data_IF_442403776515
#
_entry.id   IF_442403776515
#
_cell.length_a   1.000
_cell.length_b   1.000
_cell.length_c   1.000
_cell.angle_alpha   90.00
_cell.angle_beta   90.00
_cell.angle_gamma   90.00
#
_symmetry.space_group_name_H-M   'P 1'
#
loop_
_entity.id
_entity.type
_entity.pdbx_description
1 polymer ?
#
# COMPACT_ATOMS: atom_id res chain seq x y z
N UNK A 1 -14.27 -20.75 13.09
CA UNK A 1 -14.23 -20.72 11.21
C UNK A 1 -12.75 -20.59 11.21
N UNK A 2 -11.66 -21.31 10.55
CA UNK A 2 -10.41 -20.57 9.91
C UNK A 2 -10.50 -19.76 9.33
N UNK A 3 -10.05 -18.30 9.63
CA UNK A 3 -10.15 -16.91 8.65
C UNK A 3 -8.99 -17.24 7.51
N UNK A 4 -9.95 -16.96 6.44
CA UNK A 4 -9.09 -17.00 5.13
C UNK A 4 -8.91 -15.46 4.75
N UNK A 5 -7.44 -14.89 4.86
CA UNK A 5 -6.67 -14.20 4.04
C UNK A 5 -6.26 -14.35 3.18
N UNK A 6 -6.22 -12.69 2.13
CA UNK A 6 -6.07 -12.65 0.95
C UNK A 6 -5.05 -11.30 1.04
N UNK A 7 -4.17 -11.22 0.15
CA UNK A 7 -2.77 -9.88 0.12
C UNK A 7 -3.05 -9.65 -1.52
N UNK A 8 -3.17 -8.47 -1.74
CA UNK A 8 -3.74 -8.33 -2.94
C UNK A 8 -2.11 -6.96 -3.27
N UNK A 9 -2.08 -7.75 -4.47
CA UNK A 9 -0.44 -6.66 -4.48
C UNK A 9 -0.41 -6.38 -5.91
N UNK A 10 -0.76 -4.95 -6.87
CA UNK A 10 -0.60 -4.35 -7.80
C UNK A 10 0.64 -4.66 -8.31
N UNK A 11 1.63 -4.92 -9.56
CA UNK A 11 2.80 -4.87 -9.74
C UNK A 11 3.19 -4.61 -11.29
N UNK A 12 3.71 -3.58 -11.76
CA UNK A 12 3.96 -3.17 -13.18
C UNK A 12 5.78 -2.52 -13.03
N UNK A 13 6.34 -3.44 -13.32
CA UNK A 13 7.74 -3.14 -13.43
C UNK A 13 8.49 -2.84 -12.26
N UNK A 14 8.45 -3.27 -11.30
CA UNK A 14 9.10 -3.39 -9.98
C UNK A 14 10.21 -4.04 -9.53
N UNK A 15 11.06 -4.63 -10.24
CA UNK A 15 12.06 -5.83 -9.88
C UNK A 15 13.28 -4.79 -9.27
N UNK A 16 13.16 -3.43 -8.43
CA UNK A 16 13.99 -3.16 -7.40
C UNK A 16 13.50 -2.90 -6.33
N UNK A 17 11.96 -4.02 -6.23
CA UNK A 17 11.32 -3.03 -5.01
C UNK A 17 10.55 -4.13 -4.56
N UNK A 18 10.00 -5.22 -5.90
CA UNK A 18 9.27 -6.50 -5.36
C UNK A 18 9.89 -7.42 -4.22
N UNK A 19 11.10 -7.60 -3.86
CA UNK A 19 11.70 -8.37 -3.24
C UNK A 19 11.45 -8.06 -1.73
N UNK A 20 11.62 -6.27 -1.56
CA UNK A 20 11.30 -5.90 -0.20
C UNK A 20 9.76 -6.25 -0.10
N UNK A 21 8.81 -6.09 -0.57
CA UNK A 21 7.51 -5.95 -0.63
C UNK A 21 7.13 -7.61 0.10
N UNK A 22 7.59 -8.23 -0.84
CA UNK A 22 7.01 -9.83 -0.49
C UNK A 22 8.03 -10.50 0.93
N UNK A 23 9.33 -9.87 0.98
CA UNK A 23 9.46 -10.41 2.59
C UNK A 23 8.95 -10.17 3.56
N UNK A 24 8.93 -8.29 3.48
CA UNK A 24 8.16 -8.38 4.38
C UNK A 24 6.53 -8.45 4.34
N UNK A 25 5.68 -9.24 3.35
CA UNK A 25 4.49 -9.31 3.52
C UNK A 25 4.27 -11.13 4.07
N UNK A 26 5.42 -11.89 3.47
CA UNK A 26 6.16 -12.88 4.12
C UNK A 26 6.31 -13.33 5.73
N UNK A 27 6.94 -11.91 6.24
CA UNK A 27 6.90 -11.47 7.83
C UNK A 27 6.10 -11.55 8.28
N UNK A 28 4.97 -10.75 7.77
CA UNK A 28 3.65 -10.41 8.12
C UNK A 28 2.97 -11.24 8.25
N UNK A 29 3.01 -12.45 7.35
CA UNK A 29 2.01 -13.69 7.33
C UNK A 29 2.52 -14.79 8.46
N UNK A 30 3.78 -14.82 8.67
CA UNK A 30 4.55 -15.49 9.51
C UNK A 30 4.06 -15.14 10.92
N UNK A 31 4.12 -14.05 11.52
CA UNK A 31 3.11 -13.51 12.20
C UNK A 31 1.96 -13.59 13.35
N UNK A 32 1.43 -13.38 11.72
CA UNK A 32 -0.29 -14.23 11.58
C UNK A 32 -0.43 -15.54 12.27
N UNK A 33 0.37 -16.17 11.53
CA UNK A 33 0.66 -17.79 11.36
C UNK A 33 0.88 -18.38 13.39
N UNK A 34 1.70 -17.26 13.37
CA UNK A 34 2.36 -17.57 15.01
C UNK A 34 1.39 -16.95 15.89
N UNK A 35 -0.23 -16.33 16.09
CA UNK A 35 -1.06 -15.80 16.79
C UNK A 35 -1.87 -16.51 16.44
N UNK A 36 -2.42 -17.34 14.88
CA UNK A 36 -3.59 -17.75 14.49
C UNK A 36 -3.05 -18.89 13.32
N UNK A 37 -2.89 -20.49 14.21
CA UNK A 37 -1.78 -21.31 13.57
C UNK A 37 -3.05 -21.73 12.43
N UNK A 38 -4.47 -21.59 12.35
CA UNK A 38 -4.93 -22.19 11.26
C UNK A 38 -5.80 -21.20 10.54
N UNK A 39 -5.03 -20.00 10.37
CA UNK A 39 -5.45 -19.31 9.35
C UNK A 39 -4.80 -19.82 7.88
N UNK A 40 -5.29 -19.30 6.88
CA UNK A 40 -5.27 -19.86 5.84
C UNK A 40 -5.00 -18.17 5.02
N UNK A 41 -3.55 -17.93 4.43
CA UNK A 41 -3.36 -16.71 3.65
C UNK A 41 -2.99 -17.10 2.23
N UNK A 42 -3.60 -16.28 1.35
CA UNK A 42 -3.26 -16.27 -0.02
C UNK A 42 -2.67 -14.88 -0.67
N UNK A 43 -1.45 -14.98 -1.26
CA UNK A 43 -0.94 -13.52 -2.07
C UNK A 43 -0.63 -13.81 -3.20
N UNK A 44 -1.62 -12.45 -3.26
CA UNK A 44 -2.18 -12.52 -4.84
C UNK A 44 -1.31 -11.47 -5.55
N UNK A 45 -0.39 -11.47 -6.33
CA UNK A 45 0.34 -10.39 -6.94
C UNK A 45 0.22 -10.12 -8.71
N UNK A 46 -0.95 -9.40 -8.69
CA UNK A 46 -1.25 -8.76 -9.92
C UNK A 46 -0.34 -7.96 -10.95
N UNK A 47 0.77 -9.08 -11.76
CA UNK A 47 1.57 -8.26 -12.87
C UNK A 47 1.12 -7.76 -13.93
N UNK A 48 0.84 -6.84 -14.11
CA UNK A 48 -0.24 -5.33 -14.83
C UNK A 48 1.55 -5.49 -16.19
N UNK A 49 1.19 -6.10 -17.01
CA UNK A 49 2.05 -5.72 -18.31
C UNK A 49 3.68 -5.78 -17.82
N UNK A 50 3.87 -6.58 -16.92
CA UNK A 50 5.28 -6.60 -16.83
C UNK A 50 6.90 -6.43 -17.83
N UNK A 51 7.29 -6.25 -18.09
CA UNK A 51 8.23 -6.97 -18.57
C UNK A 51 9.72 -7.23 -18.48
N UNK A 52 9.75 -6.71 -17.22
CA UNK A 52 11.20 -7.17 -16.25
C UNK A 52 10.77 -8.13 -15.40
N UNK A 53 12.16 -8.40 -14.48
CA UNK A 53 12.12 -9.74 -13.88
C UNK A 53 11.32 -9.75 -12.56
N UNK A 54 10.10 -8.73 -12.51
CA UNK A 54 9.25 -8.39 -11.53
C UNK A 54 8.88 -9.86 -10.88
N UNK A 55 7.90 -10.81 -12.01
CA UNK A 55 7.40 -11.78 -11.74
C UNK A 55 8.31 -12.65 -11.02
N UNK A 56 9.44 -12.80 -11.77
CA UNK A 56 10.54 -13.69 -10.86
C UNK A 56 11.70 -13.62 -9.73
N UNK A 57 11.46 -12.02 -9.91
CA UNK A 57 12.45 -11.57 -8.29
C UNK A 57 11.37 -11.92 -7.32
N UNK A 58 9.93 -11.62 -7.80
CA UNK A 58 8.97 -11.98 -6.33
C UNK A 58 8.82 -13.30 -6.07
N UNK A 59 8.76 -14.33 -6.97
CA UNK A 59 8.75 -15.87 -6.75
C UNK A 59 9.83 -16.13 -5.72
N UNK A 60 11.77 -15.86 -6.29
CA UNK A 60 12.27 -16.22 -5.32
C UNK A 60 12.63 -15.71 -4.06
N UNK A 61 11.38 -14.49 -3.89
CA UNK A 61 11.92 -13.99 -2.55
C UNK A 61 10.56 -14.29 -1.58
N UNK A 62 9.84 -15.09 -2.48
CA UNK A 62 8.63 -15.95 -1.98
C UNK A 62 8.84 -17.00 -1.39
N UNK A 63 9.46 -18.28 -2.00
CA UNK A 63 10.10 -19.21 -1.71
C UNK A 63 11.53 -19.02 -0.90
N UNK A 64 12.22 -17.99 -0.89
CA UNK A 64 13.36 -17.96 0.42
C UNK A 64 12.70 -17.64 1.73
N UNK A 65 11.37 -16.98 1.53
CA UNK A 65 10.59 -16.80 2.77
C UNK A 65 9.48 -17.63 3.85
N UNK A 66 9.19 -18.59 2.25
CA UNK A 66 7.85 -19.35 2.90
C UNK A 66 8.34 -20.44 3.17
N UNK A 67 9.34 -21.08 3.45
CA UNK A 67 10.46 -22.40 3.60
C UNK A 67 9.12 -22.51 5.27
N UNK A 68 9.67 -21.49 6.23
CA UNK A 68 8.94 -21.50 7.71
C UNK A 68 7.15 -21.43 7.31
N UNK A 69 6.63 -21.32 6.22
CA UNK A 69 5.23 -21.04 6.13
C UNK A 69 4.58 -22.50 6.63
N UNK A 70 5.05 -23.65 6.41
CA UNK A 70 4.07 -25.23 6.53
C UNK A 70 3.10 -25.46 5.46
N UNK A 71 2.69 -24.46 4.13
CA UNK A 71 1.93 -24.99 3.49
C UNK A 71 0.80 -24.18 3.95
N UNK A 72 0.26 -23.39 4.92
CA UNK A 72 -0.44 -22.18 5.34
C UNK A 72 -0.88 -20.80 4.77
N UNK A 73 0.52 -20.80 3.82
CA UNK A 73 0.26 -19.39 2.68
C UNK A 73 1.05 -19.65 1.56
N UNK A 74 0.17 -19.38 0.63
CA UNK A 74 0.82 -19.45 -0.96
C UNK A 74 0.55 -18.36 -1.96
N UNK A 75 2.17 -18.15 -3.00
CA UNK A 75 1.98 -16.86 -3.81
C UNK A 75 1.25 -17.71 -4.96
N UNK A 76 0.13 -16.65 -5.72
CA UNK A 76 -0.06 -17.06 -6.60
C UNK A 76 0.08 -15.63 -7.58
N UNK A 77 0.28 -15.89 -8.49
CA UNK A 77 0.60 -15.00 -9.52
C UNK A 77 -0.54 -14.88 -10.76
N UNK A 78 -1.30 -13.25 -11.19
CA UNK A 78 -1.66 -13.20 -12.13
C UNK A 78 -0.70 -12.34 -13.11
N UNK A 79 -0.97 -12.44 -14.28
CA UNK A 79 -0.26 -12.26 -15.67
C UNK A 79 -1.87 -11.42 -16.19
N UNK A 80 -1.92 -10.36 -16.50
CA UNK A 80 -2.93 -9.33 -17.45
C UNK A 80 -2.30 -8.33 -17.59
N UNK A 81 -3.28 -7.60 -18.69
CA UNK A 81 -3.17 -5.97 -19.07
C UNK A 81 -4.65 -5.25 -18.54
N UNK A 82 -4.10 -4.41 -17.09
CA UNK A 82 -5.06 -3.84 -16.37
C UNK A 82 -4.90 -2.01 -16.81
N UNK A 83 -4.06 -1.43 -17.07
CA UNK A 83 -3.39 -0.30 -17.56
C UNK A 83 -3.72 0.86 -16.33
N UNK A 84 -3.69 -0.06 -14.93
CA UNK A 84 -3.64 0.75 -13.73
C UNK A 84 -3.05 -0.02 -12.29
N UNK A 85 -2.78 0.13 -11.44
CA UNK A 85 -2.40 0.12 -10.14
C UNK A 85 -4.10 -0.65 -9.51
N UNK A 86 -5.32 0.40 -9.72
CA UNK A 86 -6.53 -0.27 -9.07
C UNK A 86 -7.29 -1.21 -10.25
N UNK A 87 -6.93 -1.53 -11.30
CA UNK A 87 -7.07 -2.61 -12.23
C UNK A 87 -7.04 -3.69 -11.91
N UNK A 88 -4.96 -3.68 -11.59
CA UNK A 88 -4.87 -4.72 -11.64
C UNK A 88 -5.31 -5.43 -10.06
N UNK A 89 -5.47 -4.31 -8.86
CA UNK A 89 -5.53 -5.17 -7.90
C UNK A 89 -6.93 -5.23 -7.69
N UNK A 90 -8.00 -4.58 -8.32
CA UNK A 90 -9.51 -5.53 -8.27
C UNK A 90 -8.85 -6.76 -9.59
N UNK A 91 -8.49 -7.19 -10.33
CA UNK A 91 -8.29 -8.35 -10.65
C UNK A 91 -7.86 -9.04 -9.46
N UNK A 92 -6.94 -8.78 -8.76
CA UNK A 92 -6.45 -9.58 -7.39
C UNK A 92 -7.61 -10.38 -6.52
N UNK A 93 -8.43 -8.72 -6.01
CA UNK A 93 -9.60 -8.99 -5.08
C UNK A 93 -10.74 -10.04 -5.51
N UNK A 94 -10.75 -10.03 -7.12
CA UNK A 94 -11.70 -10.69 -7.76
C UNK A 94 -11.00 -12.48 -7.07
N UNK A 95 -9.86 -12.28 -7.67
CA UNK A 95 -9.22 -13.49 -7.79
C UNK A 95 -9.57 -13.74 -6.42
N UNK A 96 -9.14 -13.15 -4.70
CA UNK A 96 -9.38 -13.42 -3.61
C UNK A 96 -10.22 -13.76 -3.54
N UNK A 97 -11.88 -12.91 -3.74
CA UNK A 97 -12.85 -13.70 -3.88
C UNK A 97 -13.70 -14.63 -4.32
N UNK A 98 -12.66 -15.43 -5.18
CA UNK A 98 -13.28 -16.77 -5.72
C UNK A 98 -12.15 -17.70 -4.91
N UNK A 99 -11.20 -17.59 -4.38
CA UNK A 99 -10.80 -18.73 -3.16
C UNK A 99 -11.56 -18.29 -1.86
N UNK A 100 -12.53 -17.87 -1.87
CA UNK A 100 -13.69 -17.82 -0.32
C UNK A 100 -12.31 -16.92 0.47
N UNK A 101 -11.71 -15.44 0.22
CA UNK A 101 -11.31 -14.87 1.55
C UNK A 101 -12.22 -14.14 1.85
N UNK A 102 -12.34 -14.12 3.29
CA UNK A 102 -12.94 -13.31 4.65
C UNK A 102 -12.88 -12.10 4.64
N UNK A 103 -11.24 -11.66 4.36
CA UNK A 103 -10.57 -10.52 4.84
C UNK A 103 -10.14 -10.07 3.53
N UNK A 104 -9.46 -8.84 2.52
CA UNK A 104 -8.64 -8.41 1.35
C UNK A 104 -8.00 -7.46 2.44
N UNK A 105 -6.45 -7.73 2.79
CA UNK A 105 -5.16 -7.13 2.87
C UNK A 105 -4.35 -6.36 1.21
N UNK A 106 -4.45 -5.33 1.35
CA UNK A 106 -3.66 -4.73 -0.06
C UNK A 106 -2.67 -3.99 0.44
N UNK A 107 -1.46 -4.25 -0.59
CA UNK A 107 -0.32 -3.17 -0.43
C UNK A 107 0.47 -3.35 -2.01
N UNK A 108 1.00 -2.09 -2.47
CA UNK A 108 1.77 -1.85 -3.51
C UNK A 108 2.98 -2.80 -4.12
N UNK A 109 3.66 -3.32 -5.03
CA UNK A 109 4.81 -4.30 -5.17
C UNK A 109 5.94 -3.41 -4.80
N UNK A 110 5.91 -1.70 -4.58
CA UNK A 110 6.77 -0.77 -3.84
C UNK A 110 6.56 -0.58 -2.40
N UNK A 111 5.95 -0.86 -1.64
CA UNK A 111 5.52 -0.90 -0.02
C UNK A 111 5.87 -2.28 0.61
N UNK A 112 6.88 -1.83 1.55
CA UNK A 112 7.23 -3.04 2.55
C UNK A 112 5.84 -2.49 3.93
N UNK A 113 5.62 -4.02 4.00
CA UNK A 113 4.64 -3.69 5.51
C UNK A 113 5.42 -4.01 7.06
N UNK A 114 4.58 -3.37 7.79
CA UNK A 114 5.14 -4.06 9.35
C UNK A 114 4.64 -5.19 9.63
N UNK A 115 5.62 -6.31 10.57
CA UNK A 115 5.52 -7.31 10.58
C UNK A 115 4.10 -7.70 11.33
N UNK A 116 3.44 -7.16 12.19
CA UNK A 116 2.06 -6.99 12.83
C UNK A 116 1.48 -7.11 11.87
N UNK A 117 1.19 -6.39 10.80
CA UNK A 117 0.61 -5.82 9.62
C UNK A 117 -0.82 -6.24 9.42
N UNK A 118 -0.53 -7.79 9.09
CA UNK A 118 -1.83 -8.96 9.01
C UNK A 118 -2.78 -9.32 10.43
N UNK A 119 -1.94 -9.41 11.78
CA UNK A 119 -2.55 -9.35 13.05
C UNK A 119 -3.00 -9.07 13.55
N UNK A 120 -2.74 -7.53 13.08
CA UNK A 120 -3.64 -6.54 13.55
C UNK A 120 -4.52 -6.21 12.74
N UNK A 121 -4.68 -6.36 11.33
CA UNK A 121 -6.11 -6.62 11.12
C UNK A 121 -7.07 -7.20 11.21
N UNK A 122 -6.60 -8.95 11.56
CA UNK A 122 -7.55 -9.55 11.59
C UNK A 122 -7.80 -9.69 13.09
N UNK A 123 -7.33 -9.48 13.89
CA UNK A 123 -7.64 -8.77 15.17
C UNK A 123 -8.93 -7.85 14.95
N UNK A 124 -8.52 -6.83 14.91
CA UNK A 124 -9.77 -5.81 14.33
C UNK A 124 -10.76 -6.33 13.72
N UNK A 125 -11.05 -7.14 12.68
CA UNK A 125 -11.80 -7.73 11.89
C UNK A 125 -12.48 -8.78 12.92
N UNK A 126 -12.30 -9.49 13.73
CA UNK A 126 -12.77 -10.26 15.01
C UNK A 126 -13.64 -9.56 16.08
N UNK A 127 -13.05 -7.53 16.46
CA UNK A 127 -13.82 -7.08 17.11
C UNK A 127 -14.94 -6.26 16.26
N UNK A 128 -15.31 -6.60 14.40
CA UNK A 128 -16.22 -6.15 13.92
C UNK A 128 -15.92 -4.73 13.08
N UNK A 129 -14.22 -4.57 13.17
CA UNK A 129 -14.51 -3.78 11.88
C UNK A 129 -14.45 -4.52 11.14
N UNK A 130 -14.84 -3.60 10.01
CA UNK A 130 -14.96 -4.00 8.67
C UNK A 130 -14.07 -3.44 7.12
N UNK A 131 -13.58 -2.05 7.38
CA UNK A 131 -12.12 -2.05 7.05
C UNK A 131 -11.08 -0.67 8.36
N UNK A 132 -10.06 -1.47 7.70
CA UNK A 132 -8.89 -1.19 8.32
C UNK A 132 -7.97 -0.25 7.25
N UNK A 133 -7.28 1.23 7.49
CA UNK A 133 -7.04 2.51 6.79
C UNK A 133 -5.44 2.15 7.49
N UNK A 134 -4.47 2.30 6.86
CA UNK A 134 -2.93 2.36 7.89
C UNK A 134 -2.38 3.70 7.22
N UNK A 135 -1.40 4.31 7.83
CA UNK A 135 -0.68 5.65 7.31
C UNK A 135 0.23 4.59 6.78
N UNK A 136 0.71 5.09 4.97
CA UNK A 136 1.97 5.05 4.98
C UNK A 136 3.09 6.38 4.84
N UNK A 137 4.11 5.83 4.52
CA UNK A 137 5.38 6.65 5.20
C UNK A 137 6.52 6.40 3.80
N UNK A 138 7.15 7.77 2.92
CA UNK A 138 7.98 7.62 1.94
C UNK A 138 9.28 6.83 2.50
N UNK A 139 9.91 6.04 1.73
CA UNK A 139 10.85 5.41 1.90
C UNK A 139 12.22 6.74 1.92
N UNK A 140 13.09 6.87 3.24
CA UNK A 140 13.64 7.82 3.31
C UNK A 140 14.72 7.95 2.68
N UNK A 141 15.31 6.18 1.77
CA UNK A 141 16.62 6.17 1.62
C UNK A 141 16.40 6.61 -0.43
N UNK A 142 14.97 6.53 -0.60
CA UNK A 142 14.58 6.97 -1.98
C UNK A 142 14.22 8.26 -2.05
N UNK A 143 13.77 8.43 -0.79
CA UNK A 143 13.24 10.00 -0.62
C UNK A 143 14.36 10.94 -0.78
N UNK A 144 14.77 12.47 -1.63
CA UNK A 144 15.21 13.51 -0.44
C UNK A 144 14.69 14.02 0.62
N UNK A 145 15.69 14.22 1.01
CA UNK A 145 15.55 14.48 2.93
C UNK A 145 14.53 16.08 2.87
N UNK A 146 14.95 16.60 2.06
CA UNK A 146 13.84 17.83 2.31
C UNK A 146 12.61 17.81 1.70
N UNK A 147 12.17 16.70 1.20
CA UNK A 147 10.91 16.27 0.56
C UNK A 147 10.14 15.43 1.82
N UNK A 148 11.21 14.51 2.69
CA UNK A 148 10.83 13.87 3.15
C UNK A 148 10.08 14.54 4.17
N UNK A 149 11.14 15.55 4.66
CA UNK A 149 10.92 16.86 5.87
C UNK A 149 9.47 17.31 5.65
N UNK A 150 9.47 18.00 4.52
CA UNK A 150 8.04 18.57 4.33
C UNK A 150 6.63 17.40 4.22
N UNK A 151 7.15 16.34 4.01
CA UNK A 151 5.88 15.18 3.58
C UNK A 151 5.56 15.13 5.12
N UNK A 152 6.59 15.23 6.33
CA UNK A 152 6.49 14.99 7.61
C UNK A 152 5.90 16.07 8.45
N UNK A 153 5.66 16.88 7.70
CA UNK A 153 5.14 18.97 8.35
C UNK A 153 3.74 18.66 7.64
N UNK A 154 3.37 18.07 6.33
CA UNK A 154 2.01 18.02 6.15
C UNK A 154 1.38 16.32 6.60
N UNK A 155 1.84 15.64 7.13
CA UNK A 155 1.32 13.90 7.02
C UNK A 155 1.55 14.02 8.63
N UNK A 156 -0.26 13.69 9.06
CA UNK A 156 -0.32 13.59 10.85
C UNK A 156 -0.15 11.94 10.85
N UNK A 157 0.52 11.32 11.53
CA UNK A 157 0.77 10.15 11.63
C UNK A 157 0.21 9.71 13.11
N UNK A 158 -1.08 9.49 13.16
CA UNK A 158 -2.16 9.41 14.57
C UNK A 158 -2.68 8.58 14.05
N UNK A 159 -3.37 8.22 15.12
CA UNK A 159 -4.83 7.29 14.97
C UNK A 159 -6.07 8.04 14.81
N UNK A 160 -7.02 7.58 14.04
CA UNK A 160 -7.61 8.41 13.48
C UNK A 160 -7.70 9.20 12.04
N UNK A 161 -6.45 9.03 11.68
CA UNK A 161 -6.40 9.68 10.58
C UNK A 161 -6.84 10.08 9.08
N UNK A 162 -7.16 11.00 8.73
CA UNK A 162 -8.09 11.39 7.35
C UNK A 162 -7.56 10.43 6.10
N UNK A 163 -6.17 9.74 6.10
CA UNK A 163 -5.95 9.27 4.84
C UNK A 163 -6.46 8.21 4.78
N UNK A 164 -5.97 7.90 3.06
CA UNK A 164 -6.77 6.68 2.82
C UNK A 164 -5.48 6.25 1.80
N UNK A 165 -5.24 5.03 1.59
CA UNK A 165 -3.76 4.55 0.79
C UNK A 165 -4.65 2.83 0.70
N UNK A 166 -4.71 2.74 -0.68
CA UNK A 166 -4.77 1.31 -1.15
C UNK A 166 -3.46 0.37 -0.87
N UNK A 167 -2.34 1.00 -0.74
CA UNK A 167 -1.29 0.21 -0.38
C UNK A 167 -1.23 0.25 1.07
N UNK A 168 -2.14 0.27 1.77
CA UNK A 168 -1.97 -0.29 3.57
C UNK A 168 -3.29 -0.34 3.89
N UNK A 169 -4.27 -1.10 3.29
CA UNK A 169 -5.77 -1.22 3.62
C UNK A 169 -6.35 -2.28 3.59
N UNK A 170 -6.80 -2.84 4.52
CA UNK A 170 -7.67 -3.97 4.75
C UNK A 170 -9.26 -4.10 4.99
N UNK A 171 -9.65 -5.01 4.50
CA UNK A 171 -11.34 -4.76 4.05
C UNK A 171 -12.21 -6.34 4.32
N UNK A 172 -13.37 -6.00 5.11
CA UNK A 172 -14.05 -7.35 4.98
C UNK A 172 -14.37 -7.95 3.66
N UNK A 173 -14.45 -9.43 3.23
CA UNK A 173 -14.63 -9.66 1.63
C UNK A 173 -16.23 -9.21 1.20
N UNK A 174 -17.21 -9.11 2.59
CA UNK A 174 -18.38 -9.13 2.15
C UNK A 174 -19.13 -7.87 1.97
N UNK A 175 -18.12 -6.83 2.55
CA UNK A 175 -18.13 -5.55 2.91
C UNK A 175 -17.85 -4.64 1.59
N UNK A 176 -16.36 -5.25 1.12
CA UNK A 176 -15.75 -4.85 -0.30
C UNK A 176 -16.37 -5.53 -1.07
N UNK A 177 -17.43 -6.38 -1.64
CA UNK A 177 -18.23 -6.84 -2.64
C UNK A 177 -19.67 -5.98 -2.77
N UNK A 178 -19.91 -5.75 -1.26
CA UNK A 178 -21.29 -4.83 -0.97
C UNK A 178 -20.76 -3.52 -1.59
N UNK A 179 -19.94 -2.75 -1.45
CA UNK A 179 -19.34 -1.52 -2.40
C UNK A 179 -18.68 -1.55 -3.50
N UNK A 180 -18.86 -2.99 -4.38
CA UNK A 180 -18.59 -3.02 -6.03
C UNK A 180 -17.12 -3.22 -6.44
N UNK A 181 -16.48 -3.42 -5.06
CA UNK A 181 -15.09 -3.59 -5.26
C UNK A 181 -13.77 -2.32 -5.81
N UNK A 182 -12.88 -1.84 -6.25
CA UNK A 182 -12.66 -0.78 -6.47
C UNK A 182 -12.72 -0.97 -8.01
N UNK A 183 -13.22 0.41 -8.00
CA UNK A 183 -13.35 0.97 -9.61
C UNK A 183 -12.94 1.21 -10.84
N UNK A 184 -13.18 1.35 -11.85
CA UNK A 184 -12.54 1.37 -13.06
C UNK A 184 -12.12 2.95 -12.95
N UNK A 185 -11.50 3.34 -12.21
CA UNK A 185 -11.17 5.18 -12.55
C UNK A 185 -9.56 5.71 -12.97
N UNK A 186 -9.11 6.39 -12.28
CA UNK A 186 -7.78 6.92 -13.35
C UNK A 186 -6.99 6.62 -11.56
N UNK A 187 -7.37 7.38 -11.35
CA UNK A 187 -6.99 7.74 -9.57
C UNK A 187 -7.98 7.56 -8.43
N UNK A 188 -7.42 7.59 -7.18
CA UNK A 188 -8.72 7.50 -6.30
C UNK A 188 -9.43 6.28 -5.79
N UNK A 189 -9.50 5.44 -6.63
CA UNK A 189 -10.03 3.95 -6.45
C UNK A 189 -10.31 3.63 -4.70
N UNK A 190 -9.47 3.99 -4.18
CA UNK A 190 -9.52 3.51 -2.45
C UNK A 190 -10.35 4.59 -2.04
N UNK A 191 -10.48 5.75 -2.38
CA UNK A 191 -11.40 6.46 -1.38
C UNK A 191 -12.94 6.20 -2.01
N UNK A 192 -12.67 6.04 -3.11
CA UNK A 192 -14.43 5.49 -3.47
C UNK A 192 -14.60 3.83 -3.13
N UNK A 193 -14.33 3.50 -2.52
CA UNK A 193 -14.83 2.30 -2.36
C UNK A 193 -14.46 2.58 -0.67
N UNK A 194 -14.26 3.60 0.02
CA UNK A 194 -14.02 3.97 1.69
C UNK A 194 -15.43 4.83 1.56
N UNK A 195 -15.73 5.67 0.48
CA UNK A 195 -17.10 6.38 0.48
C UNK A 195 -18.13 5.72 0.42
N UNK A 196 -18.25 4.62 0.01
CA UNK A 196 -19.34 3.55 -0.22
C UNK A 196 -19.27 2.89 0.95
N UNK A 197 -18.20 2.12 1.50
CA UNK A 197 -18.12 1.53 2.77
C UNK A 197 -18.79 2.21 3.90
N UNK A 198 -18.35 3.70 4.25
CA UNK A 198 -18.72 4.10 5.03
C UNK A 198 -20.58 4.54 4.67
N UNK A 199 -21.18 5.13 3.67
CA UNK A 199 -22.59 5.47 3.24
C UNK A 199 -23.10 3.95 3.70
N UNK A 200 -22.68 3.01 3.90
CA UNK A 200 -23.32 1.64 4.54
C UNK A 200 -23.44 1.07 5.76
N UNK A 201 -22.67 2.26 6.11
CA UNK A 201 -22.33 2.22 7.55
C UNK A 201 -21.63 0.91 8.06
N UNK A 202 -20.27 0.70 7.22
CA UNK A 202 -19.38 -0.07 7.74
C UNK A 202 -18.62 0.80 8.70
N UNK A 203 -18.27 0.08 9.80
CA UNK A 203 -17.08 0.13 10.75
C UNK A 203 -15.60 0.25 9.95
N UNK A 204 -15.44 1.55 9.51
CA UNK A 204 -14.09 1.95 9.76
C UNK A 204 -13.03 2.70 11.00
N UNK A 205 -11.77 1.79 10.44
CA UNK A 205 -10.81 2.33 11.74
C UNK A 205 -9.33 2.56 10.89
N UNK A 206 -9.24 3.92 11.10
CA UNK A 206 -7.72 4.36 10.62
C UNK A 206 -6.74 4.19 11.67
N UNK A 207 -5.56 3.79 11.95
CA UNK A 207 -4.78 3.70 12.33
C UNK A 207 -3.27 4.14 11.73
N UNK A 208 -2.22 4.30 12.77
CA UNK A 208 -0.94 4.09 12.50
C UNK A 208 -0.01 2.90 13.10
N UNK A 209 -0.40 2.38 14.14
CA UNK A 209 0.24 1.24 14.01
C UNK A 209 1.21 0.31 13.52
N UNK A 210 0.01 0.17 12.01
CA UNK A 210 0.63 -0.56 10.87
C UNK A 210 1.22 -0.09 9.66
N UNK A 211 1.78 0.95 10.06
CA UNK A 211 2.54 1.91 9.68
C UNK A 211 3.54 1.49 8.41
N UNK A 212 3.10 1.44 7.00
CA UNK A 212 3.84 0.91 6.24
C UNK A 212 5.02 2.16 5.26
N UNK A 213 5.97 1.08 4.59
CA UNK A 213 7.01 2.03 3.79
C UNK A 213 6.77 2.10 2.06
N UNK A 214 6.28 2.90 1.63
CA UNK A 214 6.46 2.64 0.62
C UNK A 214 7.77 3.84 -0.44
N UNK A 215 7.57 3.26 -1.84
CA UNK A 215 8.41 4.11 -2.30
C UNK A 215 8.51 5.58 -2.17
N UNK A 216 9.63 6.17 -1.94
CA UNK A 216 10.01 7.64 -2.02
C UNK A 216 10.28 8.38 -3.43
N UNK A 217 10.10 7.64 -4.39
CA UNK A 217 10.44 7.87 -5.96
C UNK A 217 9.68 9.02 -6.16
N UNK A 218 10.35 9.90 -6.98
CA UNK A 218 10.13 11.25 -7.55
C UNK A 218 9.26 11.28 -8.95
N UNK A 219 9.51 9.73 -9.55
CA UNK A 219 9.19 9.20 -11.27
C UNK A 219 8.14 8.20 -10.82
N UNK A 220 6.86 8.40 -10.99
CA UNK A 220 5.55 7.45 -11.36
C UNK A 220 5.28 7.36 -12.30
N UNK A 221 4.14 6.14 -12.71
CA UNK A 221 3.52 6.07 -14.10
C UNK A 221 2.03 6.87 -13.70
N UNK A 222 1.42 6.52 -12.61
CA UNK A 222 0.21 7.49 -12.26
C UNK A 222 0.45 8.65 -12.44
N UNK A 223 -0.24 9.69 -13.38
CA UNK A 223 -0.64 11.31 -13.58
C UNK A 223 -0.42 11.93 -11.85
N UNK A 224 -1.54 11.62 -11.04
CA UNK A 224 -1.81 12.46 -9.57
C UNK A 224 -1.11 10.93 -8.52
N UNK A 225 -0.60 10.42 -8.66
CA UNK A 225 -0.17 9.58 -7.55
C UNK A 225 0.82 10.06 -6.50
N UNK A 226 1.15 8.74 -5.76
CA UNK A 226 2.21 9.21 -4.88
C UNK A 226 3.62 10.34 -4.96
N UNK A 227 3.92 9.66 -6.20
CA UNK A 227 4.80 10.03 -6.24
C UNK A 227 4.66 11.44 -7.14
N UNK A 228 3.73 11.93 -7.57
CA UNK A 228 3.26 13.25 -8.33
C UNK A 228 3.11 14.00 -6.91
N UNK A 229 2.88 13.54 -5.92
CA UNK A 229 2.66 14.39 -4.71
C UNK A 229 3.92 14.63 -3.83
N UNK A 230 4.91 13.77 -3.97
CA UNK A 230 6.08 13.96 -3.72
C UNK A 230 6.80 15.24 -4.42
N UNK A 231 6.74 15.20 -6.14
CA UNK A 231 7.35 15.90 -6.90
C UNK A 231 6.95 17.21 -6.73
N UNK A 232 5.58 17.65 -6.58
CA UNK A 232 5.23 19.29 -6.04
C UNK A 232 5.63 19.53 -4.57
N UNK A 233 5.89 18.45 -3.79
CA UNK A 233 6.78 19.02 -2.12
C UNK A 233 8.08 19.63 -2.63
N UNK A 234 8.86 18.70 -3.59
CA UNK A 234 10.33 19.06 -4.16
C UNK A 234 9.91 20.77 -4.65
N UNK A 235 8.79 20.39 -5.63
CA UNK A 235 8.63 21.80 -6.61
C UNK A 235 8.76 22.93 -5.69
N UNK A 236 8.16 22.75 -4.55
CA UNK A 236 8.06 24.01 -3.32
C UNK A 236 9.66 24.77 -2.33
N UNK A 237 10.00 23.61 -2.21
CA UNK A 237 11.77 23.59 -2.31
C UNK A 237 12.18 24.85 -2.91
N UNK A 238 12.49 24.31 -4.24
CA UNK A 238 12.86 25.40 -5.08
C UNK A 238 12.54 26.54 -5.70
N UNK A 239 11.11 26.93 -5.00
CA UNK A 239 10.95 28.26 -5.16
C UNK A 239 11.26 29.50 -3.86
N UNK A 240 11.13 28.50 -2.81
CA UNK A 240 11.87 29.65 -1.89
C UNK A 240 13.37 29.44 -1.89
N UNK A 241 13.65 28.94 -3.03
CA UNK A 241 15.36 29.29 -2.80
C UNK A 241 15.80 29.98 -4.38
N UNK A 242 14.76 30.35 -5.33
CA UNK A 242 15.14 31.62 -5.74
C UNK A 242 14.85 32.58 -5.79
N UNK A 243 14.39 33.04 -4.55
CA UNK A 243 14.38 34.75 -4.13
C UNK A 243 16.27 34.82 -3.31
N UNK A 244 17.43 35.11 -4.12
CA UNK A 244 18.25 35.38 -3.65
C UNK A 244 17.75 36.91 -3.48
N UNK A 245 17.58 37.58 -2.59
CA UNK A 245 17.88 38.69 -2.07
C UNK A 245 19.23 39.16 -2.61
N UNK A 246 19.22 40.19 -4.01
CA UNK A 246 20.14 40.47 -4.04
C UNK A 246 21.04 42.05 -3.09
N UNK A 247 21.97 42.30 -3.33
CA UNK A 247 22.45 43.15 -2.23
C UNK A 247 21.71 44.42 -2.28
N UNK A 248 21.28 45.05 -1.46
CA UNK A 248 20.48 46.07 -0.74
C UNK A 248 22.12 46.95 -0.89
N UNK A 249 22.19 47.50 -1.97
CA UNK A 249 23.59 48.71 -2.14
C UNK A 249 23.29 50.00 -1.40
N UNK A 250 23.62 50.11 -0.18
CA UNK A 250 23.18 51.31 0.55
C UNK A 250 23.51 52.62 0.28
N UNK A 251 22.31 53.25 0.27
CA UNK A 251 22.23 55.12 0.52
C UNK A 251 23.05 55.69 1.08
N UNK A 252 24.33 56.00 0.57
CA UNK A 252 25.28 56.81 1.57
C UNK A 252 25.77 58.10 1.24
N UNK A 253 24.54 59.50 1.96
CA UNK A 253 24.82 61.08 2.06
C UNK A 253 26.19 61.70 1.45
N UNK A 254 25.92 62.16 0.43
CA UNK A 254 26.19 63.45 0.19
C UNK A 254 25.68 64.07 -1.49
#
# INVERSE_FOLDING_TARGET
MSQRVAVVIPACNEEERVVRCVESVAGAVHALLRAESDARVSVILAADSCTDRTVGAAREAWAASSAVLNGHAELEVLEGTWASAGGARQAAANHALRLGADWIASTDADTAVPQNWLSYQVERARTGVDAVLGTVEPDPTECPEHVFRLWHLEHDLSEGHPYIHAANMGVRAGAFQAAGGFPNVECSEDEAVVEVLRAHGARVEATDRIRAITSGRLRGRAALGFAYHLRNLAAQHGAHHGVQHGPVEGFADR
#
